data_IF_971358761356
#
_entry.id   IF_971358761356
#
_cell.length_a   1.000
_cell.length_b   1.000
_cell.length_c   1.000
_cell.angle_alpha   90.00
_cell.angle_beta   90.00
_cell.angle_gamma   90.00
#
_symmetry.space_group_name_H-M   'P 1'
#
loop_
_entity.id
_entity.type
_entity.pdbx_description
1 polymer ?
#
# COMPACT_ATOMS: atom_id res chain seq x y z
N UNK A 1 5.87 13.29 -9.32
CA UNK A 1 5.72 12.80 -8.09
C UNK A 1 5.51 14.13 -7.18
N UNK A 2 4.21 14.96 -7.07
CA UNK A 2 4.18 16.55 -6.68
C UNK A 2 3.52 16.51 -5.65
N UNK A 3 2.89 15.29 -5.67
CA UNK A 3 1.70 15.43 -4.29
C UNK A 3 2.43 15.31 -2.69
N UNK A 4 2.16 15.62 -1.85
CA UNK A 4 2.97 15.41 -0.14
C UNK A 4 2.74 13.96 0.00
N UNK A 5 3.71 13.83 0.79
CA UNK A 5 4.39 12.65 1.91
C UNK A 5 2.65 11.61 2.00
N UNK A 6 1.84 12.75 2.72
CA UNK A 6 0.75 12.06 3.05
C UNK A 6 -0.44 11.55 2.23
N UNK A 7 -0.71 12.44 1.10
CA UNK A 7 -1.64 11.72 -0.10
C UNK A 7 -0.77 10.55 -0.59
N UNK A 8 0.23 10.78 -0.76
CA UNK A 8 1.58 9.37 -1.32
C UNK A 8 0.67 8.13 -0.61
N UNK A 9 0.72 8.05 0.76
CA UNK A 9 0.68 7.04 1.82
C UNK A 9 -0.86 6.91 1.66
N UNK A 10 -1.63 7.59 1.28
CA UNK A 10 -3.23 6.83 1.31
C UNK A 10 -3.56 6.95 0.15
N UNK A 11 -3.12 7.14 -0.95
CA UNK A 11 -4.01 7.17 -2.14
C UNK A 11 -4.27 5.53 -2.60
N UNK A 12 -3.10 4.75 -2.03
CA UNK A 12 -3.33 2.93 -2.22
C UNK A 12 -4.54 2.78 -1.43
N UNK A 13 -4.49 3.42 -0.49
CA UNK A 13 -5.72 2.48 0.57
C UNK A 13 -7.31 3.16 -0.34
N UNK A 14 -6.83 4.30 -1.02
CA UNK A 14 -8.28 4.70 -1.47
C UNK A 14 -9.03 3.71 -2.65
N UNK A 15 -7.85 3.96 -3.35
CA UNK A 15 -8.14 2.76 -5.07
C UNK A 15 -8.23 1.44 -4.30
N UNK A 16 -7.61 1.06 -3.30
CA UNK A 16 -8.10 -0.76 -2.57
C UNK A 16 -9.77 -0.09 -2.18
N UNK A 17 -10.19 0.86 -1.46
CA UNK A 17 -11.86 0.64 -0.79
C UNK A 17 -12.44 0.63 -2.12
N UNK A 18 -12.16 1.51 -3.23
CA UNK A 18 -12.97 1.53 -4.35
C UNK A 18 -13.01 -0.41 -4.70
N UNK A 19 -11.94 -0.60 -4.47
CA UNK A 19 -11.78 -2.50 -5.26
C UNK A 19 -13.02 -3.27 -3.73
N UNK A 20 -12.62 -2.57 -3.18
CA UNK A 20 -13.67 -3.29 -1.98
C UNK A 20 -14.90 -3.41 -2.46
N UNK A 21 -15.24 -2.07 -2.53
CA UNK A 21 -16.51 -2.17 -3.15
C UNK A 21 -17.20 -2.69 -3.93
N UNK A 22 -16.00 -3.03 -5.23
CA UNK A 22 -16.93 -3.89 -6.24
C UNK A 22 -16.98 -5.34 -5.88
N UNK A 23 -15.57 -5.79 -5.12
CA UNK A 23 -15.43 -7.31 -4.59
C UNK A 23 -17.07 -7.42 -3.29
N UNK A 24 -17.00 -6.89 -2.81
CA UNK A 24 -18.43 -7.29 -1.51
C UNK A 24 -19.41 -6.48 -1.97
N UNK A 25 -19.61 -5.41 -2.21
CA UNK A 25 -21.18 -4.93 -2.55
C UNK A 25 -21.80 -5.12 -4.13
N UNK A 26 -21.02 -5.11 -5.08
CA UNK A 26 -21.14 -5.53 -6.28
C UNK A 26 -21.13 -7.12 -6.76
N UNK A 27 -20.19 -7.81 -5.83
CA UNK A 27 -19.73 -8.83 -5.98
C UNK A 27 -19.24 -9.41 -7.53
N UNK A 28 -18.02 -9.00 -7.80
CA UNK A 28 -17.26 -9.15 -8.67
C UNK A 28 -15.71 -9.51 -8.67
N UNK A 29 -15.31 -10.17 -9.46
CA UNK A 29 -14.08 -10.17 -9.71
C UNK A 29 -13.19 -9.11 -10.25
N UNK A 30 -12.10 -8.25 -9.23
CA UNK A 30 -11.71 -7.26 -9.75
C UNK A 30 -10.00 -7.30 -9.94
N UNK A 31 -9.82 -6.86 -10.97
CA UNK A 31 -8.17 -6.25 -11.33
C UNK A 31 -7.58 -4.97 -10.64
N UNK A 32 -6.91 -4.99 -9.61
CA UNK A 32 -6.52 -3.82 -8.98
C UNK A 32 -4.81 -3.99 -9.52
N UNK A 33 -4.36 -2.46 -10.44
CA UNK A 33 -2.97 -2.24 -10.46
C UNK A 33 -2.02 -1.51 -9.42
N UNK A 34 -1.49 -1.70 -8.68
CA UNK A 34 -0.89 -0.59 -7.89
C UNK A 34 0.53 -0.14 -9.01
N UNK A 35 1.01 0.68 -9.17
CA UNK A 35 2.31 1.22 -9.59
C UNK A 35 2.52 2.67 -8.64
N UNK A 36 3.65 2.27 -7.82
CA UNK A 36 4.34 1.28 -7.75
C UNK A 36 4.24 1.20 -6.15
N UNK A 37 3.77 -0.16 -5.70
CA UNK A 37 3.91 0.11 -4.15
C UNK A 37 5.10 0.19 -3.02
N UNK A 38 6.41 0.25 -3.59
CA UNK A 38 7.14 0.51 -2.60
C UNK A 38 7.25 2.63 -2.45
N UNK A 39 6.42 2.92 -3.25
CA UNK A 39 6.28 4.62 -3.16
C UNK A 39 5.39 5.05 -1.89
N UNK A 40 4.40 3.59 -1.95
CA UNK A 40 3.38 3.67 -0.51
C UNK A 40 4.23 3.57 0.60
N UNK A 41 5.20 2.39 0.91
CA UNK A 41 6.38 2.58 1.53
C UNK A 41 7.39 3.71 2.26
N UNK A 42 7.62 4.72 0.98
CA UNK A 42 8.62 5.17 0.90
C UNK A 42 8.04 6.95 1.10
N UNK A 43 6.85 7.09 0.81
CA UNK A 43 5.44 7.99 1.56
C UNK A 43 5.70 7.95 3.44
N UNK A 44 5.00 6.65 3.42
CA UNK A 44 5.18 5.94 5.14
C UNK A 44 6.54 6.34 6.03
N UNK A 45 7.87 5.95 5.77
CA UNK A 45 8.50 6.30 6.15
C UNK A 45 9.05 8.12 6.18
N UNK A 46 8.88 9.00 5.30
CA UNK A 46 8.86 10.36 4.76
C UNK A 46 7.86 10.96 6.39
N UNK A 47 7.15 10.09 6.56
CA UNK A 47 5.53 10.62 7.31
C UNK A 47 5.97 10.50 8.80
N UNK A 48 6.65 8.83 8.57
CA UNK A 48 6.88 8.51 10.26
C UNK A 48 8.37 9.39 10.61
N UNK A 49 9.02 9.78 9.91
CA UNK A 49 10.17 11.20 10.50
C UNK A 49 9.65 12.16 10.84
N UNK A 50 8.74 12.61 9.95
CA UNK A 50 7.53 13.66 10.25
C UNK A 50 7.00 14.00 11.69
N UNK A 51 6.70 12.98 12.23
CA UNK A 51 5.79 12.62 13.50
C UNK A 51 7.18 11.98 14.88
N UNK A 52 8.35 12.41 14.16
CA UNK A 52 9.37 11.81 15.22
C UNK A 52 9.52 10.54 15.56
N UNK A 53 9.40 9.37 14.98
CA UNK A 53 9.68 8.57 15.45
C UNK A 53 10.57 7.97 14.73
N UNK A 54 11.35 7.33 16.03
CA UNK A 54 12.81 6.95 15.44
C UNK A 54 12.72 5.58 14.20
N UNK A 55 13.60 6.15 13.40
CA UNK A 55 13.78 5.00 12.23
C UNK A 55 14.47 3.43 12.53
N UNK A 56 13.92 2.74 11.82
CA UNK A 56 13.96 1.41 11.61
C UNK A 56 15.23 1.27 11.11
N UNK A 57 15.33 -0.52 10.55
CA UNK A 57 16.61 -0.64 9.55
C UNK A 57 16.70 0.08 8.39
N UNK A 58 17.63 0.23 7.89
CA UNK A 58 17.74 1.58 6.47
C UNK A 58 17.25 2.54 6.33
N UNK A 59 16.34 2.84 7.36
CA UNK A 59 15.61 4.59 7.63
C UNK A 59 14.29 4.26 7.37
N UNK A 60 13.54 3.16 7.48
CA UNK A 60 12.30 2.71 6.81
C UNK A 60 11.48 2.79 8.55
N UNK A 61 9.89 3.14 8.62
CA UNK A 61 9.55 3.64 9.48
C UNK A 61 8.86 2.18 10.10
N UNK A 62 9.34 2.08 11.65
CA UNK A 62 8.91 1.18 12.77
C UNK A 62 8.02 0.23 12.26
N UNK A 63 6.33 0.68 11.83
CA UNK A 63 5.56 0.52 11.75
C UNK A 63 5.29 -0.38 9.85
N UNK A 64 6.61 -0.27 9.66
CA UNK A 64 6.13 -0.61 8.15
C UNK A 64 5.63 -2.15 7.88
N UNK A 65 6.08 -3.07 8.83
CA UNK A 65 5.36 -4.35 8.91
C UNK A 65 3.88 -4.31 8.91
N UNK A 66 3.10 -3.90 10.04
CA UNK A 66 2.30 -3.90 10.45
C UNK A 66 1.05 -2.89 8.97
N UNK A 67 1.64 -2.00 8.71
CA UNK A 67 1.07 -0.84 7.77
C UNK A 67 1.32 -1.70 6.36
N UNK A 68 2.12 -2.25 5.46
CA UNK A 68 2.21 -3.04 4.85
C UNK A 68 1.06 -4.53 4.62
N UNK A 69 1.06 -5.26 5.67
CA UNK A 69 0.22 -6.51 6.27
C UNK A 69 -1.11 -5.59 6.38
N UNK A 70 -1.60 -4.57 6.87
CA UNK A 70 -3.04 -4.25 7.00
C UNK A 70 -3.55 -3.72 5.80
N UNK A 71 -2.34 -3.37 4.64
CA UNK A 71 -2.97 -3.04 3.23
C UNK A 71 -3.23 -4.16 2.45
N UNK A 72 -2.50 -5.24 2.41
CA UNK A 72 -2.05 -6.31 1.69
C UNK A 72 -3.06 -7.78 1.78
N UNK A 73 -3.61 -7.50 3.38
CA UNK A 73 -4.77 -8.55 3.77
C UNK A 73 -5.51 -7.92 3.37
N UNK A 74 -6.15 -6.60 2.91
CA UNK A 74 -6.94 -6.64 2.32
C UNK A 74 -7.13 -6.80 1.05
N UNK A 75 -6.66 -7.22 -0.08
CA UNK A 75 -6.38 -7.79 -1.20
C UNK A 75 -6.21 -8.94 -1.49
N UNK A 76 -7.68 -10.01 -1.12
CA UNK A 76 -7.74 -10.85 -1.10
C UNK A 76 -9.09 -11.46 -1.89
N UNK A 77 -9.14 -12.68 -1.88
CA UNK A 77 -10.59 -13.27 -2.51
C UNK A 77 -11.53 -13.66 -0.94
N UNK A 78 -12.66 -13.17 -1.60
CA UNK A 78 -13.92 -13.18 -0.50
C UNK A 78 -14.83 -14.59 -0.98
N UNK A 79 -16.13 -14.48 -0.09
CA UNK A 79 -16.78 -15.43 -0.80
C UNK A 79 -17.71 -14.70 -1.67
N UNK A 80 -17.64 -13.93 -1.72
CA UNK A 80 -18.69 -12.37 -2.56
C UNK A 80 -17.87 -12.57 -3.99
N UNK A 81 -16.70 -12.03 -4.18
CA UNK A 81 -15.82 -11.88 -5.00
C UNK A 81 -14.37 -11.77 -4.86
N UNK A 82 -13.29 -11.39 -5.69
CA UNK A 82 -11.86 -11.75 -5.69
C UNK A 82 -11.43 -10.11 -5.90
N UNK A 83 -10.14 -9.71 -5.48
CA UNK A 83 -9.22 -8.80 -6.16
C UNK A 83 -8.04 -9.59 -6.12
N UNK A 84 -7.15 -10.03 -7.40
CA UNK A 84 -6.47 -9.79 -8.31
C UNK A 84 -5.58 -8.58 -8.20
N UNK A 85 -4.45 -8.75 -7.66
CA UNK A 85 -3.45 -7.69 -7.76
C UNK A 85 -2.19 -7.73 -8.56
N UNK A 86 -1.93 -6.74 -9.22
CA UNK A 86 -0.77 -6.93 -10.12
C UNK A 86 0.05 -5.51 -9.47
N UNK A 87 1.15 -5.72 -8.61
CA UNK A 87 1.60 -5.04 -8.01
C UNK A 87 3.32 -4.53 -8.41
N UNK A 88 3.44 -3.19 -8.79
CA UNK A 88 5.00 -3.20 -9.55
C UNK A 88 6.28 -2.93 -7.94
N UNK A 89 6.61 -3.38 -7.96
CA UNK A 89 7.84 -3.62 -6.70
C UNK A 89 9.52 -2.93 -7.44
N UNK A 90 9.18 -1.85 -6.50
CA UNK A 90 10.58 -0.74 -6.99
C UNK A 90 11.92 -1.57 -5.74
N UNK A 91 12.70 -2.13 -6.12
CA UNK A 91 13.83 -2.60 -5.45
C UNK A 91 14.63 -1.62 -5.17
N UNK A 92 15.10 -0.63 -4.06
CA UNK A 92 16.43 0.30 -4.06
C UNK A 92 17.80 -0.15 -4.52
N UNK A 93 18.54 0.62 -5.18
CA UNK A 93 19.68 -0.17 -4.98
C UNK A 93 20.37 -2.07 -5.55
N UNK A 94 19.24 -2.39 -5.69
CA UNK A 94 19.17 -4.14 -6.19
C UNK A 94 19.60 -4.54 -5.42
N UNK A 95 19.51 -4.34 -3.69
CA UNK A 95 19.40 -5.64 -2.31
C UNK A 95 17.78 -5.84 -2.40
N UNK A 96 17.77 -7.22 -2.38
CA UNK A 96 16.81 -8.25 -2.31
C UNK A 96 16.50 -8.82 -0.60
#
# INVERSE_FOLDING_TARGET
MNEPPGARARVALSGLTVAEYFRDEVSRDILLFIDNIFRFTQAGSEVSALLGRMPSAVGYQPTLATEMGAMQERITSTKKGSITSVQAVYVPADDL
#
